data_IF_345526782063
#
_entry.id   IF_345526782063
#
_cell.length_a   1.000
_cell.length_b   1.000
_cell.length_c   1.000
_cell.angle_alpha   90.00
_cell.angle_beta   90.00
_cell.angle_gamma   90.00
#
_symmetry.space_group_name_H-M   'P 1'
#
loop_
_entity.id
_entity.type
_entity.pdbx_description
1 polymer ?
#
# COMPACT_ATOMS: atom_id res chain seq x y z
N UNK A 1 -4.28 -31.01 14.82
CA UNK A 1 -3.41 -31.92 13.97
C UNK A 1 -3.09 -32.31 12.62
N UNK A 2 -4.41 -32.91 11.57
CA UNK A 2 -3.61 -32.37 10.23
C UNK A 2 -3.86 -30.87 9.76
N UNK A 3 -4.89 -30.14 9.86
CA UNK A 3 -5.21 -28.92 9.64
C UNK A 3 -3.88 -27.92 9.96
N UNK A 4 -3.48 -28.01 10.82
CA UNK A 4 -2.51 -27.28 11.51
C UNK A 4 -1.08 -27.67 10.76
N UNK A 5 -0.61 -28.60 10.49
CA UNK A 5 -0.02 -29.13 10.16
C UNK A 5 0.24 -28.66 8.77
N UNK A 6 -0.85 -28.48 8.09
CA UNK A 6 -1.25 -27.86 6.36
C UNK A 6 -0.68 -26.11 6.40
N UNK A 7 -1.27 -25.42 7.40
CA UNK A 7 -1.02 -24.10 7.82
C UNK A 7 0.65 -24.05 8.09
N UNK A 8 0.79 -24.49 8.56
CA UNK A 8 2.58 -24.07 8.97
C UNK A 8 2.98 -24.78 7.83
N UNK A 9 2.96 -25.86 7.29
CA UNK A 9 3.43 -25.81 5.67
C UNK A 9 3.43 -24.78 4.80
N UNK A 10 2.38 -24.73 4.92
CA UNK A 10 1.89 -23.18 4.07
C UNK A 10 2.58 -22.01 4.45
N UNK A 11 3.20 -21.09 5.70
CA UNK A 11 3.36 -20.59 6.24
C UNK A 11 4.91 -20.25 5.73
N UNK A 12 5.65 -21.99 6.32
CA UNK A 12 6.73 -21.82 5.48
C UNK A 12 6.97 -21.80 4.41
N UNK A 13 5.97 -22.15 3.06
CA UNK A 13 6.53 -22.09 1.78
C UNK A 13 6.03 -20.52 1.95
N UNK A 14 5.06 -20.11 1.83
CA UNK A 14 5.32 -18.32 1.34
C UNK A 14 6.28 -17.79 1.88
N UNK A 15 7.33 -18.20 2.95
CA UNK A 15 8.60 -17.57 3.87
C UNK A 15 9.42 -17.24 2.52
N UNK A 16 9.81 -18.71 2.71
CA UNK A 16 10.61 -19.09 1.13
C UNK A 16 10.47 -17.79 0.07
N UNK A 17 8.57 -18.44 0.02
CA UNK A 17 8.63 -17.22 -1.90
C UNK A 17 9.10 -15.97 -1.38
N UNK A 18 9.09 -15.12 -0.35
CA UNK A 18 9.40 -13.66 0.05
C UNK A 18 10.46 -13.29 0.18
N UNK A 19 11.71 -14.16 -0.01
CA UNK A 19 13.20 -14.40 -0.17
C UNK A 19 13.44 -14.62 -1.26
N UNK A 20 13.14 -14.68 -2.40
CA UNK A 20 13.01 -14.61 -3.61
C UNK A 20 13.41 -13.16 -4.43
N UNK A 21 14.44 -12.67 -4.97
CA UNK A 21 14.99 -11.40 -5.43
C UNK A 21 13.48 -11.09 -6.24
N UNK A 22 13.15 -11.91 -6.88
CA UNK A 22 11.91 -11.24 -7.94
C UNK A 22 10.82 -10.68 -7.11
N UNK A 23 10.67 -10.90 -5.90
CA UNK A 23 9.43 -10.29 -4.82
C UNK A 23 9.60 -9.14 -4.62
N UNK A 24 11.33 -8.72 -4.08
CA UNK A 24 11.79 -7.29 -4.36
C UNK A 24 11.33 -6.21 -5.04
N UNK A 25 11.15 -6.67 -6.40
CA UNK A 25 10.25 -5.56 -7.21
C UNK A 25 8.65 -5.63 -6.64
N UNK A 26 8.16 -6.72 -5.66
CA UNK A 26 6.87 -6.12 -5.35
C UNK A 26 6.59 -5.72 -4.44
N UNK A 27 7.36 -4.76 -3.47
CA UNK A 27 7.20 -4.09 -2.47
C UNK A 27 6.01 -4.26 -1.54
N UNK A 28 4.87 -3.42 -1.96
CA UNK A 28 3.41 -3.56 -1.59
C UNK A 28 2.91 -4.98 -1.49
N UNK A 29 2.76 -5.48 -2.52
CA UNK A 29 2.51 -6.96 -2.13
C UNK A 29 2.90 -8.04 -1.27
N UNK A 30 4.65 -7.38 -1.01
CA UNK A 30 5.26 -8.18 0.43
C UNK A 30 4.58 -7.46 1.11
N UNK A 31 4.60 -6.35 1.41
CA UNK A 31 4.14 -5.66 2.55
C UNK A 31 2.66 -6.37 3.16
N UNK A 32 1.66 -6.49 2.15
CA UNK A 32 0.46 -7.21 2.00
C UNK A 32 0.68 -8.56 2.75
N UNK A 33 1.64 -9.25 2.44
CA UNK A 33 1.56 -11.06 2.86
C UNK A 33 2.35 -10.83 4.46
N UNK A 34 3.51 -10.08 4.54
CA UNK A 34 4.21 -9.77 5.92
C UNK A 34 3.29 -8.96 6.68
N UNK A 35 2.39 -8.15 6.13
CA UNK A 35 1.52 -7.54 7.64
C UNK A 35 0.25 -8.62 8.20
N UNK A 36 -0.29 -9.71 6.84
CA UNK A 36 -1.18 -10.97 6.99
C UNK A 36 -2.72 -9.85 6.87
N UNK A 37 -2.40 -8.96 5.86
CA UNK A 37 -3.77 -8.24 5.86
C UNK A 37 -4.85 -9.46 5.13
N UNK A 38 -5.80 -9.42 5.72
CA UNK A 38 -7.35 -10.01 4.97
C UNK A 38 -7.40 -9.67 3.80
N UNK A 39 -8.26 -10.25 3.00
CA UNK A 39 -8.92 -9.46 1.14
C UNK A 39 -9.36 -8.04 1.73
N UNK A 40 -10.08 -8.57 2.68
CA UNK A 40 -11.04 -7.27 2.94
C UNK A 40 -10.06 -5.80 3.09
N UNK A 41 -9.15 -5.96 3.89
CA UNK A 41 -8.25 -5.07 4.32
C UNK A 41 -7.13 -4.47 3.58
N UNK A 42 -7.02 -5.35 2.40
CA UNK A 42 -6.40 -5.12 1.32
C UNK A 42 -7.19 -4.48 0.30
N UNK A 43 -8.70 -5.07 -0.24
CA UNK A 43 -9.35 -4.32 -0.56
C UNK A 43 -10.14 -3.00 -0.42
N UNK A 44 -10.29 -2.47 0.91
CA UNK A 44 -10.15 -1.44 1.69
C UNK A 44 -9.32 -0.09 1.37
N UNK A 45 -7.95 -0.90 1.38
CA UNK A 45 -6.83 0.19 1.06
C UNK A 45 -6.70 0.31 -0.33
N UNK A 46 -7.39 -0.73 -1.33
CA UNK A 46 -7.39 0.07 -2.83
C UNK A 46 -8.14 0.61 -3.18
N UNK A 47 -9.61 0.81 -2.51
CA UNK A 47 -10.48 1.36 -2.69
C UNK A 47 -9.97 3.07 -1.89
N UNK A 48 -9.34 3.09 -1.08
CA UNK A 48 -8.96 4.92 -0.26
C UNK A 48 -8.25 5.14 -1.61
N UNK A 49 -7.02 4.41 -2.09
CA UNK A 49 -5.87 4.93 -2.95
C UNK A 49 -6.79 5.21 -4.31
N UNK A 50 -7.55 4.54 -4.43
CA UNK A 50 -8.98 4.97 -5.44
C UNK A 50 -9.45 6.46 -5.65
N UNK A 51 -9.80 6.37 -4.00
CA UNK A 51 -10.82 7.75 -3.86
C UNK A 51 -9.99 8.67 -4.02
N UNK A 52 -8.86 8.81 -3.28
CA UNK A 52 -7.54 9.87 -3.01
C UNK A 52 -6.98 9.92 -4.32
N UNK A 53 -7.11 9.35 -5.68
CA UNK A 53 -6.45 9.40 -6.67
C UNK A 53 -7.47 10.55 -7.50
N UNK A 54 -8.79 10.29 -7.58
CA UNK A 54 -10.12 10.94 -7.98
C UNK A 54 -9.90 12.20 -7.57
N UNK A 55 -10.24 12.28 -6.02
CA UNK A 55 -9.96 13.50 -5.63
C UNK A 55 -8.49 14.44 -5.98
N UNK A 56 -7.14 13.79 -6.10
CA UNK A 56 -6.33 14.58 -6.54
C UNK A 56 -6.26 15.15 -8.23
N UNK A 57 -6.85 14.29 -8.76
CA UNK A 57 -7.14 14.12 -10.45
C UNK A 57 -8.07 15.92 -10.58
N UNK A 58 -9.30 15.42 -9.86
CA UNK A 58 -10.15 16.82 -9.46
C UNK A 58 -9.54 17.82 -9.28
N UNK A 59 -8.21 18.13 -8.12
CA UNK A 59 -7.84 19.47 -7.71
C UNK A 59 -7.07 19.69 -8.58
N UNK A 60 -6.52 18.84 -9.36
CA UNK A 60 -5.49 19.22 -10.21
C UNK A 60 -5.79 19.88 -11.22
N UNK A 61 -7.12 19.32 -11.79
CA UNK A 61 -8.02 19.93 -12.93
C UNK A 61 -8.41 21.65 -12.33
N UNK A 62 -8.84 21.84 -10.99
CA UNK A 62 -9.10 22.72 -10.65
C UNK A 62 -8.28 23.43 -10.40
N UNK A 63 -6.74 23.59 -10.67
CA UNK A 63 -5.63 24.39 -10.03
C UNK A 63 -5.53 24.48 -8.20
N UNK A 64 -5.70 23.44 -7.88
CA UNK A 64 -5.40 23.64 -6.34
C UNK A 64 -4.14 22.89 -5.96
N UNK A 65 -3.56 23.79 -5.15
CA UNK A 65 -2.15 23.49 -5.11
C UNK A 65 -1.91 22.67 -3.29
N UNK A 66 -2.42 23.08 -2.93
CA UNK A 66 -2.36 22.42 -1.36
C UNK A 66 -3.20 21.25 -0.97
N UNK A 67 -2.53 19.91 -1.47
CA UNK A 67 -3.19 18.80 -0.95
C UNK A 67 -2.78 17.86 0.31
N UNK A 68 -2.62 18.73 1.19
CA UNK A 68 -2.20 18.41 2.91
C UNK A 68 -3.35 17.79 3.80
N UNK A 69 -4.15 17.77 3.09
CA UNK A 69 -5.80 17.11 3.28
C UNK A 69 -5.68 15.64 2.73
N UNK A 70 -4.63 15.85 1.77
CA UNK A 70 -5.03 14.09 1.07
C UNK A 70 -3.91 13.35 1.86
N UNK A 71 -2.70 13.78 1.84
CA UNK A 71 -1.76 13.01 3.15
C UNK A 71 -2.29 12.73 4.34
N UNK A 72 -3.49 13.65 4.91
CA UNK A 72 -3.92 13.30 6.29
C UNK A 72 -5.09 12.43 6.14
N UNK A 73 -5.70 12.73 5.03
CA UNK A 73 -6.71 11.57 5.22
C UNK A 73 -6.00 9.67 4.76
N UNK A 74 -5.12 9.76 3.65
CA UNK A 74 -4.10 8.59 3.62
C UNK A 74 -3.89 8.33 4.66
N UNK A 75 -3.24 8.82 5.68
CA UNK A 75 -2.40 8.09 7.09
C UNK A 75 -3.60 7.64 7.68
N UNK A 76 -4.55 8.93 7.95
CA UNK A 76 -5.82 8.76 8.79
C UNK A 76 -6.53 7.39 8.26
N UNK A 77 -6.87 6.84 7.26
CA UNK A 77 -7.78 5.43 6.67
C UNK A 77 -6.83 4.67 6.41
N UNK A 78 -5.40 4.84 5.97
CA UNK A 78 -4.58 3.56 5.78
C UNK A 78 -4.80 2.16 6.82
N UNK A 79 -5.08 1.28 6.17
CA UNK A 79 -4.68 -0.12 7.51
C UNK A 79 -3.97 -0.11 8.04
N UNK A 80 -4.80 -0.17 9.21
CA UNK A 80 -3.61 0.34 10.83
C UNK A 80 -2.18 -0.94 10.94
N UNK A 81 -2.58 -2.16 10.38
CA UNK A 81 -1.62 -3.00 9.83
C UNK A 81 0.02 -2.67 8.74
N UNK A 82 -0.76 -1.53 8.24
CA UNK A 82 0.81 -0.86 7.23
C UNK A 82 1.65 0.12 7.55
N UNK A 83 2.20 0.36 7.57
CA UNK A 83 3.16 1.57 8.16
C UNK A 83 2.93 2.31 6.80
N UNK A 84 3.16 3.98 7.01
CA UNK A 84 2.29 4.93 6.40
C UNK A 84 3.46 5.12 5.04
N UNK A 85 4.44 5.68 5.61
CA UNK A 85 5.70 6.18 4.59
C UNK A 85 5.56 5.04 4.04
N UNK A 86 6.02 3.62 4.62
CA UNK A 86 6.33 2.28 3.74
C UNK A 86 6.16 1.96 2.59
N UNK A 87 4.70 2.33 3.08
CA UNK A 87 3.76 1.45 2.38
C UNK A 87 3.42 2.29 1.12
N UNK A 88 3.78 4.01 1.16
CA UNK A 88 3.47 4.91 -0.11
C UNK A 88 4.92 5.01 -0.87
N UNK A 89 6.19 4.16 -0.01
CA UNK A 89 7.05 4.07 -1.28
C UNK A 89 7.17 3.17 -2.03
N UNK A 90 6.44 1.80 -1.41
CA UNK A 90 6.55 0.31 -1.90
C UNK A 90 4.93 0.75 -2.99
N UNK A 91 4.14 1.52 -2.85
CA UNK A 91 3.55 1.42 -3.98
C UNK A 91 3.71 2.59 -5.13
N UNK A 92 4.84 3.47 -4.76
CA UNK A 92 5.33 4.24 -5.92
C UNK A 92 6.26 3.48 -6.95
N UNK A 93 6.50 2.35 -5.84
CA UNK A 93 7.72 1.56 -6.86
C UNK A 93 7.22 0.21 -7.36
N UNK A 94 6.13 0.10 -6.95
CA UNK A 94 5.24 -0.37 -7.96
C UNK A 94 4.36 -0.19 -8.96
N UNK A 95 4.36 1.13 -9.36
CA UNK A 95 3.80 1.93 -10.25
C UNK A 95 2.15 1.95 -9.60
N UNK A 96 1.75 1.71 -8.81
CA UNK A 96 0.96 1.76 -8.71
C UNK A 96 0.70 3.36 -7.89
N UNK A 97 -0.63 3.80 -8.70
CA UNK A 97 -1.64 5.41 -8.71
C UNK A 97 -0.31 6.38 -8.65
N UNK A 98 0.48 6.43 -9.70
CA UNK A 98 2.04 7.26 -10.00
C UNK A 98 1.79 7.90 -9.56
N UNK A 99 0.74 9.04 -9.71
CA UNK A 99 0.57 10.47 -9.60
C UNK A 99 0.38 11.15 -8.39
N UNK A 100 -0.51 10.18 -7.73
CA UNK A 100 -0.68 10.20 -6.37
C UNK A 100 0.51 10.29 -5.03
N UNK A 101 1.03 9.14 -5.86
CA UNK A 101 2.21 8.70 -4.74
C UNK A 101 2.85 9.25 -4.38
N UNK A 102 3.67 9.82 -5.80
CA UNK A 102 4.24 10.97 -6.20
C UNK A 102 4.32 12.12 -5.23
N UNK A 103 2.93 12.51 -5.68
CA UNK A 103 2.51 13.83 -5.10
C UNK A 103 2.61 14.18 -2.97
N UNK A 104 1.69 12.72 -2.74
CA UNK A 104 1.87 12.47 -1.25
C UNK A 104 3.93 12.27 -0.81
N UNK A 105 4.58 12.00 -1.72
CA UNK A 105 5.59 11.47 -1.16
C UNK A 105 6.45 13.32 -0.92
N UNK A 106 6.04 13.68 -2.12
CA UNK A 106 6.92 15.12 -2.19
C UNK A 106 5.97 15.72 -1.00
N UNK A 107 4.88 15.78 -0.45
CA UNK A 107 4.28 16.31 1.09
C UNK A 107 5.53 15.86 2.13
N UNK A 108 5.55 14.70 2.57
CA UNK A 108 6.53 14.33 3.20
C UNK A 108 7.97 14.70 3.30
N UNK A 109 8.37 14.83 2.37
CA UNK A 109 9.60 15.62 1.86
C UNK A 109 9.76 17.02 2.30
N UNK A 110 8.55 17.77 2.56
CA UNK A 110 8.69 19.03 2.74
C UNK A 110 8.80 19.60 3.91
#
# INVERSE_FOLDING_TARGET
MEKENRCRTFSFQLKLLLEIDEIQKYPFKKLVIEKELTEQEYEETLNLLQTLTHTYERDAESGLIDHSALLLHYAGMLCYKLPVEETLYALDKEGLYPALTQKLINILQK
#
